data_IF_549871027493
#
_entry.id   IF_549871027493
#
_cell.length_a   1.000
_cell.length_b   1.000
_cell.length_c   1.000
_cell.angle_alpha   90.00
_cell.angle_beta   90.00
_cell.angle_gamma   90.00
#
_symmetry.space_group_name_H-M   'P 1'
#
loop_
_entity.id
_entity.type
_entity.pdbx_description
1 polymer ?
#
# COMPACT_ATOMS: atom_id res chain seq x y z
N UNK A 1 -12.89 -10.65 33.83
CA UNK A 1 -13.05 -10.82 32.30
C UNK A 1 -11.70 -11.06 32.06
N UNK A 2 -12.40 -12.10 30.75
CA UNK A 2 -11.55 -13.47 30.33
C UNK A 2 -9.97 -12.72 29.12
N UNK A 3 -8.38 -13.06 30.30
CA UNK A 3 -7.61 -12.72 29.24
C UNK A 3 -7.41 -13.88 28.23
N UNK A 4 -8.32 -13.55 27.25
CA UNK A 4 -7.52 -14.59 25.85
C UNK A 4 -5.86 -14.53 25.98
N UNK A 5 -5.11 -15.49 27.01
CA UNK A 5 -4.11 -15.43 26.29
C UNK A 5 -3.54 -16.56 25.16
N UNK A 6 -3.75 -15.63 23.81
CA UNK A 6 -3.14 -16.47 22.82
C UNK A 6 -1.51 -16.65 22.67
N UNK A 7 -1.20 -17.76 22.74
CA UNK A 7 0.28 -17.76 23.15
C UNK A 7 1.20 -16.75 22.32
N UNK A 8 1.14 -16.08 21.59
CA UNK A 8 2.01 -15.31 20.69
C UNK A 8 1.41 -13.99 20.88
N UNK A 9 1.98 -12.55 21.39
CA UNK A 9 0.86 -11.29 21.29
C UNK A 9 0.61 -10.97 19.89
N UNK A 10 1.20 -11.79 18.74
CA UNK A 10 0.73 -11.12 17.31
C UNK A 10 -0.29 -11.93 16.85
N UNK A 11 -0.78 -12.74 17.70
CA UNK A 11 -1.91 -13.77 17.09
C UNK A 11 -3.05 -13.27 16.69
N UNK A 12 -3.69 -12.18 17.95
CA UNK A 12 -4.58 -11.37 17.55
C UNK A 12 -4.55 -10.53 16.11
N UNK A 13 -3.51 -9.97 15.87
CA UNK A 13 -3.09 -9.10 14.56
C UNK A 13 -3.15 -10.17 13.49
N UNK A 14 -2.85 -11.56 13.55
CA UNK A 14 -2.78 -12.19 12.87
C UNK A 14 -4.25 -12.79 12.19
N UNK A 15 -4.89 -13.05 13.59
CA UNK A 15 -7.30 -13.07 13.28
C UNK A 15 -7.36 -12.16 12.26
N UNK A 16 -6.93 -11.09 13.10
CA UNK A 16 -7.92 -10.03 12.33
C UNK A 16 -7.41 -9.70 10.59
N UNK A 17 -6.22 -10.48 10.38
CA UNK A 17 -6.22 -10.21 8.98
C UNK A 17 -6.27 -11.55 8.41
N UNK A 18 -6.62 -12.70 8.93
CA UNK A 18 -7.68 -13.30 8.15
C UNK A 18 -8.89 -13.03 8.39
N UNK A 19 -9.45 -11.94 8.98
CA UNK A 19 -10.78 -11.95 9.35
C UNK A 19 -11.62 -11.11 8.25
N UNK A 20 -10.55 -9.98 7.79
CA UNK A 20 -10.67 -8.77 7.15
C UNK A 20 -10.40 -9.21 5.72
N UNK A 21 -8.93 -9.80 5.43
CA UNK A 21 -9.26 -10.08 4.07
C UNK A 21 -10.00 -11.33 3.67
N UNK A 22 -10.60 -12.28 4.56
CA UNK A 22 -11.94 -13.11 4.08
C UNK A 22 -13.14 -12.46 4.06
N UNK A 23 -13.33 -11.04 5.17
CA UNK A 23 -14.59 -10.71 4.33
C UNK A 23 -14.12 -9.56 3.16
N UNK A 24 -13.69 -9.36 3.47
CA UNK A 24 -12.95 -7.99 1.93
C UNK A 24 -13.32 -9.26 0.57
N UNK A 25 -12.62 -10.21 0.60
CA UNK A 25 -12.99 -11.36 -0.64
C UNK A 25 -14.45 -11.40 -0.86
N UNK A 26 -14.81 -12.20 0.38
CA UNK A 26 -16.79 -12.31 0.29
C UNK A 26 -17.36 -11.39 -0.54
N UNK A 27 -16.97 -10.33 0.59
CA UNK A 27 -17.84 -8.94 -0.18
C UNK A 27 -18.04 -8.62 -1.53
N UNK A 28 -16.47 -8.24 -1.97
CA UNK A 28 -16.30 -8.35 -3.21
C UNK A 28 -16.69 -9.77 -3.72
N UNK A 29 -16.75 -10.51 -3.65
CA UNK A 29 -17.38 -11.75 -4.62
C UNK A 29 -18.78 -12.19 -4.60
N UNK A 30 -19.68 -11.09 -3.48
CA UNK A 30 -21.31 -11.48 -3.69
C UNK A 30 -21.40 -10.36 -3.85
N UNK A 31 -20.68 -9.02 -3.99
CA UNK A 31 -21.46 -7.89 -5.00
C UNK A 31 -21.00 -8.29 -6.20
N UNK A 32 -19.98 -9.04 -6.29
CA UNK A 32 -20.21 -9.31 -7.73
C UNK A 32 -21.01 -10.50 -8.60
N UNK A 33 -21.08 -11.33 -7.73
CA UNK A 33 -22.18 -12.10 -7.78
C UNK A 33 -24.11 -11.82 -8.25
N UNK A 34 -24.03 -10.89 -7.30
CA UNK A 34 -25.39 -10.44 -7.12
C UNK A 34 -25.59 -9.41 -8.04
N UNK A 35 -24.49 -7.94 -8.56
CA UNK A 35 -24.46 -7.33 -9.40
C UNK A 35 -24.75 -8.11 -11.09
N UNK A 36 -23.35 -9.30 -11.04
CA UNK A 36 -24.36 -10.18 -12.83
C UNK A 36 -25.20 -10.56 -12.49
N UNK A 37 -26.01 -10.88 -11.67
CA UNK A 37 -27.54 -11.16 -11.52
C UNK A 37 -28.37 -10.54 -11.45
N UNK A 38 -28.13 -9.30 -11.26
CA UNK A 38 -29.28 -8.41 -11.19
C UNK A 38 -29.28 -7.84 -12.83
N UNK A 39 -27.14 -7.38 -13.34
CA UNK A 39 -27.80 -6.11 -14.28
C UNK A 39 -28.10 -6.51 -15.46
N UNK A 40 -28.51 -5.85 -16.34
CA UNK A 40 -28.99 -6.21 -17.86
C UNK A 40 -27.65 -6.45 -18.83
N UNK A 41 -27.28 -7.33 -19.12
CA UNK A 41 -26.08 -8.33 -19.67
C UNK A 41 -26.42 -7.56 -21.32
N UNK A 42 -25.77 -6.14 -21.62
CA UNK A 42 -25.76 -6.01 -23.14
C UNK A 42 -24.24 -6.02 -23.37
N UNK A 43 -24.17 -7.31 -24.42
CA UNK A 43 -22.07 -7.16 -24.70
C UNK A 43 -22.32 -6.76 -26.38
N UNK A 44 -22.46 -5.80 -26.36
CA UNK A 44 -22.30 -5.09 -27.75
C UNK A 44 -21.15 -4.75 -27.94
N UNK A 45 -20.38 -4.91 -28.94
CA UNK A 45 -18.54 -4.45 -29.05
C UNK A 45 -18.42 -3.15 -28.97
N UNK A 46 -19.34 -2.37 -29.15
CA UNK A 46 -19.17 -0.53 -28.53
C UNK A 46 -18.91 -0.54 -27.30
N UNK A 47 -20.04 -1.47 -26.83
CA UNK A 47 -19.87 -1.14 -25.01
C UNK A 47 -18.41 -1.72 -24.28
N UNK A 48 -18.15 -2.69 -25.11
CA UNK A 48 -16.77 -3.40 -24.67
C UNK A 48 -15.12 -2.95 -25.00
N UNK A 49 -15.26 -2.09 -26.42
CA UNK A 49 -14.33 -1.54 -26.84
C UNK A 49 -13.44 -0.17 -25.26
N UNK A 50 -12.23 0.06 -25.56
CA UNK A 50 -11.98 0.57 -24.66
C UNK A 50 -12.70 2.89 -24.99
N UNK A 51 -12.38 3.40 -23.94
CA UNK A 51 -13.72 4.49 -24.26
C UNK A 51 -12.45 5.71 -25.10
N UNK A 52 -12.72 6.34 -26.26
CA UNK A 52 -11.86 7.43 -26.66
C UNK A 52 -12.83 8.40 -27.63
N UNK A 53 -13.59 8.53 -26.87
CA UNK A 53 -14.89 10.12 -27.41
C UNK A 53 -15.31 9.80 -28.62
N UNK A 54 -15.37 8.42 -29.14
CA UNK A 54 -15.72 7.64 -30.41
C UNK A 54 -14.88 7.34 -31.71
N UNK A 55 -13.73 7.74 -31.57
CA UNK A 55 -12.39 7.48 -32.74
C UNK A 55 -11.86 5.55 -32.36
N UNK A 56 -11.73 4.90 -33.09
CA UNK A 56 -11.52 3.63 -32.46
C UNK A 56 -10.29 3.71 -32.29
N UNK A 57 -9.70 2.97 -30.59
CA UNK A 57 -8.25 2.74 -30.04
C UNK A 57 -7.62 3.00 -31.07
N UNK A 58 -6.38 4.16 -31.32
CA UNK A 58 -4.81 3.23 -31.85
C UNK A 58 -4.21 3.14 -30.46
N UNK A 59 -3.11 2.62 -30.60
CA UNK A 59 -2.30 1.99 -29.79
C UNK A 59 -0.85 3.28 -29.61
N UNK A 60 -1.60 3.89 -28.49
CA UNK A 60 -0.82 5.68 -28.09
C UNK A 60 0.44 5.04 -27.55
N UNK A 61 1.39 5.77 -28.48
CA UNK A 61 2.93 5.38 -28.28
C UNK A 61 3.16 5.73 -26.31
N UNK A 62 2.21 6.37 -26.01
CA UNK A 62 2.55 7.32 -24.73
C UNK A 62 3.15 6.78 -23.66
N UNK A 63 4.76 6.92 -23.55
CA UNK A 63 5.70 6.55 -22.38
C UNK A 63 5.36 7.07 -20.88
N UNK A 64 5.36 6.36 -20.38
CA UNK A 64 4.85 6.83 -19.03
C UNK A 64 6.38 8.33 -18.52
N UNK A 65 5.85 9.00 -17.73
CA UNK A 65 6.97 10.04 -17.48
C UNK A 65 8.04 9.90 -16.70
N UNK A 66 9.17 9.88 -16.85
CA UNK A 66 10.25 9.41 -15.56
C UNK A 66 10.02 10.25 -14.70
N UNK A 67 9.56 11.07 -14.33
CA UNK A 67 9.21 11.36 -12.91
C UNK A 67 8.26 10.84 -12.18
N UNK A 68 7.65 9.98 -12.62
CA UNK A 68 6.94 8.64 -11.50
C UNK A 68 7.84 7.82 -11.07
N UNK A 69 9.14 7.47 -12.06
CA UNK A 69 10.61 6.56 -11.63
C UNK A 69 10.62 7.39 -10.41
N UNK A 70 11.39 9.02 -10.50
CA UNK A 70 12.08 9.73 -9.69
C UNK A 70 11.20 9.80 -8.36
N UNK A 71 10.08 9.96 -8.35
CA UNK A 71 9.14 9.77 -7.20
C UNK A 71 9.08 8.56 -6.45
N UNK A 72 9.27 7.60 -7.45
CA UNK A 72 9.37 6.13 -6.14
C UNK A 72 10.60 5.89 -5.73
N UNK A 73 11.53 6.01 -6.45
CA UNK A 73 12.82 5.97 -6.22
C UNK A 73 13.57 6.97 -4.83
N UNK A 74 12.72 8.37 -4.44
CA UNK A 74 13.34 8.96 -3.76
C UNK A 74 11.83 8.35 -2.41
N UNK A 75 10.85 8.38 -2.78
CA UNK A 75 10.06 7.21 -1.83
C UNK A 75 10.42 6.51 -1.04
N UNK A 76 11.31 5.54 -2.02
CA UNK A 76 12.28 4.20 -1.19
C UNK A 76 13.38 4.57 -0.49
N UNK A 77 14.03 6.01 -0.56
CA UNK A 77 15.33 6.60 -0.13
C UNK A 77 14.90 6.77 1.21
N UNK A 78 13.69 7.77 0.95
CA UNK A 78 13.36 8.54 2.34
C UNK A 78 12.19 7.48 3.80
N UNK A 79 12.03 5.98 2.98
CA UNK A 79 11.11 5.26 3.88
C UNK A 79 12.42 4.44 4.40
N UNK A 80 13.71 4.09 3.98
CA UNK A 80 14.78 3.42 4.25
C UNK A 80 15.59 4.65 5.21
N UNK A 81 15.39 5.53 5.17
CA UNK A 81 16.15 6.47 6.36
C UNK A 81 15.41 6.33 7.61
N UNK A 82 13.75 6.60 7.31
CA UNK A 82 12.89 6.61 9.03
C UNK A 82 13.12 4.74 9.34
N UNK A 83 13.43 3.90 8.62
CA UNK A 83 13.59 2.51 9.29
C UNK A 83 15.10 2.44 10.05
N UNK A 84 16.08 3.39 9.56
CA UNK A 84 17.08 3.85 10.60
C UNK A 84 16.71 4.50 11.62
N UNK A 85 16.19 5.69 11.67
CA UNK A 85 15.32 6.57 12.68
C UNK A 85 15.04 5.59 13.44
N UNK A 86 14.03 4.32 13.46
CA UNK A 86 13.01 3.73 14.44
C UNK A 86 13.92 3.16 15.71
N UNK A 87 15.14 2.51 15.88
CA UNK A 87 15.66 2.02 16.75
C UNK A 87 16.42 3.29 17.42
N UNK A 88 17.00 4.20 16.53
CA UNK A 88 17.29 5.51 17.38
C UNK A 88 16.74 6.08 18.39
N UNK A 89 15.27 6.58 17.63
CA UNK A 89 14.14 7.25 18.13
C UNK A 89 13.41 5.99 19.66
N UNK A 90 13.42 5.14 19.35
CA UNK A 90 13.06 4.15 20.70
C UNK A 90 13.96 4.15 21.61
N UNK A 91 15.05 4.05 21.33
CA UNK A 91 16.30 4.07 22.47
C UNK A 91 17.18 5.31 22.82
N UNK A 92 16.19 6.60 22.05
CA UNK A 92 17.19 8.40 22.04
C UNK A 92 17.27 8.20 23.78
N UNK A 93 16.95 7.79 24.66
CA UNK A 93 17.73 8.01 26.16
C UNK A 93 18.83 7.47 26.75
N UNK A 94 19.11 6.55 25.76
CA UNK A 94 20.25 5.72 26.15
C UNK A 94 21.38 6.32 25.41
N UNK A 95 21.27 6.21 23.81
CA UNK A 95 22.42 7.38 23.44
C UNK A 95 22.60 8.58 23.88
N UNK A 96 21.64 9.05 24.19
CA UNK A 96 21.84 10.71 24.81
C UNK A 96 22.75 11.49 23.53
N UNK A 97 24.03 12.30 23.99
CA UNK A 97 24.24 13.77 22.72
C UNK A 97 25.08 13.31 21.93
N UNK A 98 25.61 11.92 22.03
CA UNK A 98 26.21 11.05 21.06
C UNK A 98 25.42 10.43 19.52
N UNK A 99 24.32 9.57 19.89
CA UNK A 99 23.66 9.73 19.17
C UNK A 99 22.77 10.47 19.00
N UNK A 100 22.51 11.57 19.82
CA UNK A 100 22.10 12.81 18.98
C UNK A 100 22.66 13.18 17.62
N UNK A 101 24.05 13.26 18.05
CA UNK A 101 24.88 14.04 16.70
C UNK A 101 24.83 13.02 15.52
N UNK A 102 25.13 12.06 15.71
CA UNK A 102 25.02 10.76 14.99
C UNK A 102 24.04 10.73 13.98
N UNK A 103 22.78 11.06 14.29
CA UNK A 103 21.30 11.07 13.67
C UNK A 103 21.23 12.05 13.08
N UNK A 104 21.92 13.49 13.44
CA UNK A 104 21.54 14.67 12.68
C UNK A 104 22.25 14.72 11.80
N UNK A 105 23.52 13.86 11.82
CA UNK A 105 24.64 13.50 10.95
C UNK A 105 24.03 13.06 9.26
N UNK A 106 23.24 11.37 10.01
CA UNK A 106 22.89 10.28 9.27
C UNK A 106 21.88 11.71 8.52
N UNK A 107 20.56 12.15 9.03
CA UNK A 107 19.90 12.96 8.27
C UNK A 107 20.32 14.34 7.13
N UNK A 108 21.12 14.71 7.44
CA UNK A 108 21.96 16.10 6.96
C UNK A 108 22.54 15.31 5.55
N UNK A 109 22.93 14.06 6.00
CA UNK A 109 23.73 13.14 4.50
C UNK A 109 22.46 12.41 3.87
N UNK A 110 21.40 12.04 3.87
CA UNK A 110 20.55 11.56 2.93
C UNK A 110 19.30 12.34 2.88
N UNK A 111 19.31 13.13 3.59
CA UNK A 111 18.13 14.46 3.09
C UNK A 111 19.06 15.11 1.92
#
# INVERSE_FOLDING_TARGET
MEHISTANPYFGVFVLFLVTFGAFTMTTIVARLASRALAAKNSEKIKLSVYECGPEVTKQPNRISPQFYLFALLFLLFDVEIVFMFPWAVDFKLLGWFGFAEMLMFILLLT
#
